data_IF_671753403945
#
_entry.id   IF_671753403945
#
_cell.length_a   1.000
_cell.length_b   1.000
_cell.length_c   1.000
_cell.angle_alpha   90.00
_cell.angle_beta   90.00
_cell.angle_gamma   90.00
#
_symmetry.space_group_name_H-M   'P 1'
#
loop_
_entity.id
_entity.type
_entity.pdbx_description
1 polymer ?
#
# COMPACT_ATOMS: atom_id res chain seq x y z
N UNK A 1 -6.07 20.21 0.62
CA UNK A 1 -4.67 19.91 1.75
C UNK A 1 -4.02 21.03 0.89
N UNK A 2 -3.41 22.13 1.95
CA UNK A 2 -2.66 22.73 1.92
C UNK A 2 -0.98 22.20 1.73
N UNK A 3 -0.30 21.57 0.66
CA UNK A 3 0.69 21.23 0.83
C UNK A 3 2.11 22.04 1.71
N UNK A 4 1.78 22.22 2.74
CA UNK A 4 2.85 23.12 3.08
C UNK A 4 4.18 22.85 2.46
N UNK A 5 5.36 24.21 2.36
CA UNK A 5 6.51 23.73 2.02
C UNK A 5 7.25 23.33 3.56
N UNK A 6 6.99 21.96 3.70
CA UNK A 6 7.74 21.74 4.76
C UNK A 6 9.32 21.33 4.32
N UNK A 7 10.04 22.19 4.52
CA UNK A 7 11.52 22.55 4.32
C UNK A 7 12.24 23.41 5.96
N UNK A 8 11.68 22.85 6.86
CA UNK A 8 11.11 23.39 8.47
C UNK A 8 12.47 22.26 9.13
N UNK A 9 12.66 20.96 8.59
CA UNK A 9 13.75 20.60 9.42
C UNK A 9 15.05 21.03 9.55
N UNK A 10 15.14 21.11 10.56
CA UNK A 10 16.72 21.71 11.14
C UNK A 10 18.04 21.27 10.43
N UNK A 11 18.67 21.70 9.76
CA UNK A 11 20.01 21.12 9.38
C UNK A 11 21.00 20.70 10.47
N UNK A 12 21.22 19.67 10.49
CA UNK A 12 22.04 18.70 11.43
C UNK A 12 23.41 18.63 11.13
N UNK A 13 24.06 19.18 12.02
CA UNK A 13 25.45 19.29 12.02
C UNK A 13 26.54 18.49 12.92
N UNK A 14 27.39 17.47 12.29
CA UNK A 14 28.01 16.86 13.32
C UNK A 14 29.19 16.86 13.80
N UNK A 15 29.58 17.06 14.97
CA UNK A 15 31.29 17.74 14.85
C UNK A 15 31.70 16.48 15.36
N UNK A 16 33.04 15.93 14.75
CA UNK A 16 34.16 14.76 15.38
C UNK A 16 35.05 15.42 15.93
N UNK A 17 35.47 15.32 16.69
CA UNK A 17 36.64 16.19 17.58
C UNK A 17 37.29 15.18 18.89
N UNK A 18 38.42 15.44 19.20
CA UNK A 18 39.46 14.45 20.08
C UNK A 18 38.51 15.17 21.42
N UNK A 19 38.53 14.80 22.52
CA UNK A 19 38.16 15.41 24.24
C UNK A 19 39.53 15.34 24.64
N UNK A 20 41.09 15.80 24.26
CA UNK A 20 41.96 16.08 24.60
C UNK A 20 42.07 17.73 25.38
N UNK A 21 42.80 17.85 26.58
CA UNK A 21 43.16 18.76 27.07
C UNK A 21 43.31 20.26 26.41
N UNK A 22 44.40 19.64 25.24
CA UNK A 22 44.87 20.28 24.59
C UNK A 22 43.72 21.14 23.48
N UNK A 23 43.15 20.48 22.98
CA UNK A 23 41.45 21.36 22.25
C UNK A 23 40.63 21.79 22.82
N UNK A 24 40.65 21.47 23.91
CA UNK A 24 39.27 22.54 24.81
C UNK A 24 39.44 23.83 24.74
N UNK A 25 40.50 24.38 24.98
CA UNK A 25 40.53 26.01 24.64
C UNK A 25 40.15 26.51 23.09
N UNK A 26 40.48 25.80 22.03
CA UNK A 26 40.13 26.39 20.45
C UNK A 26 38.40 25.69 20.77
N UNK A 27 38.41 24.79 21.24
CA UNK A 27 36.75 23.96 20.99
C UNK A 27 35.79 24.74 21.34
N UNK A 28 36.19 25.42 22.49
CA UNK A 28 35.52 26.36 23.56
C UNK A 28 35.29 27.76 22.88
N UNK A 29 36.36 28.23 22.16
CA UNK A 29 36.35 29.59 21.50
C UNK A 29 35.01 29.21 20.26
N UNK A 30 36.01 28.12 19.58
CA UNK A 30 34.87 27.50 18.57
C UNK A 30 33.64 27.82 18.68
N UNK A 31 33.00 26.59 19.61
CA UNK A 31 31.79 27.20 20.25
C UNK A 31 31.09 28.40 20.61
N UNK A 32 31.41 29.01 21.15
CA UNK A 32 30.83 30.40 21.04
C UNK A 32 30.41 31.24 19.96
N UNK A 33 31.17 30.50 19.04
CA UNK A 33 31.05 31.70 17.51
C UNK A 33 29.65 31.09 17.07
N UNK A 34 30.00 29.38 16.96
CA UNK A 34 28.86 28.46 15.89
C UNK A 34 27.39 28.97 16.86
N UNK A 35 27.39 29.58 17.60
CA UNK A 35 25.85 30.22 18.40
C UNK A 35 25.21 31.15 17.38
N UNK A 36 26.26 31.39 16.44
CA UNK A 36 24.80 32.20 15.59
C UNK A 36 24.50 31.41 14.54
N UNK A 37 24.54 30.16 14.45
CA UNK A 37 24.55 29.22 13.08
C UNK A 37 22.97 29.02 13.73
N UNK A 38 22.56 28.99 14.92
CA UNK A 38 21.43 28.74 15.76
C UNK A 38 20.08 29.03 15.54
N UNK A 39 19.67 30.20 14.92
CA UNK A 39 18.64 31.59 14.05
C UNK A 39 18.78 30.87 12.81
N UNK A 40 19.55 30.11 12.21
CA UNK A 40 19.13 30.09 11.03
C UNK A 40 19.03 28.19 11.10
N UNK A 41 18.27 27.81 11.85
CA UNK A 41 17.55 26.32 11.82
C UNK A 41 18.48 25.33 11.83
N UNK A 42 19.79 25.83 12.60
CA UNK A 42 20.91 24.21 12.59
C UNK A 42 20.90 23.78 14.10
N UNK A 43 20.85 22.41 14.22
CA UNK A 43 20.86 21.30 15.05
C UNK A 43 22.67 20.94 14.94
N UNK A 44 23.06 21.47 16.10
CA UNK A 44 24.21 21.20 16.36
C UNK A 44 24.52 19.78 16.88
N UNK A 45 24.84 18.92 16.47
CA UNK A 45 24.89 17.39 17.24
C UNK A 45 26.18 16.85 17.13
N UNK A 46 26.95 16.13 18.64
CA UNK A 46 28.19 15.88 18.84
C UNK A 46 28.79 17.06 19.48
N UNK A 47 28.89 18.26 19.59
CA UNK A 47 29.74 19.04 20.14
C UNK A 47 29.94 18.80 21.58
N UNK A 48 28.93 18.58 21.82
CA UNK A 48 29.24 18.18 23.77
C UNK A 48 28.76 16.99 24.08
N UNK A 49 29.30 15.87 23.67
CA UNK A 49 29.25 14.45 23.60
C UNK A 49 30.19 13.80 24.85
N UNK A 50 29.63 14.07 26.45
CA UNK A 50 30.42 13.02 27.08
C UNK A 50 30.15 11.53 27.29
N UNK A 51 31.70 10.99 26.89
CA UNK A 51 31.14 9.03 26.66
C UNK A 51 30.99 8.70 28.19
N UNK A 52 29.39 8.54 28.21
CA UNK A 52 28.80 7.41 28.64
C UNK A 52 29.60 6.27 28.42
N UNK A 53 30.01 5.53 29.50
CA UNK A 53 30.65 4.24 29.37
C UNK A 53 30.69 3.52 27.74
N UNK A 54 32.13 2.91 27.34
CA UNK A 54 32.50 2.74 25.89
C UNK A 54 31.59 1.30 25.41
N UNK A 55 30.89 0.97 26.82
CA UNK A 55 30.20 -0.36 26.08
C UNK A 55 28.93 0.03 25.14
N UNK A 56 28.26 1.59 25.40
CA UNK A 56 26.96 2.25 24.81
C UNK A 56 27.28 3.07 23.40
N UNK A 57 28.68 3.65 23.95
CA UNK A 57 28.86 5.21 22.34
C UNK A 57 29.56 4.50 21.76
N UNK A 58 29.32 3.38 20.90
CA UNK A 58 29.88 2.99 19.38
C UNK A 58 28.71 3.01 18.70
N UNK A 59 27.33 2.63 19.26
CA UNK A 59 26.26 3.06 18.38
C UNK A 59 25.48 4.27 18.42
N UNK A 60 25.60 4.76 18.90
CA UNK A 60 25.00 6.76 19.12
C UNK A 60 25.78 7.01 18.23
N UNK A 61 27.00 7.38 18.50
CA UNK A 61 28.06 8.14 17.49
C UNK A 61 27.63 7.74 16.11
N UNK A 62 27.55 6.35 15.52
CA UNK A 62 27.05 6.33 14.46
C UNK A 62 25.58 6.42 14.26
N UNK A 63 24.66 6.21 15.11
CA UNK A 63 23.38 6.71 14.33
C UNK A 63 23.48 8.42 14.38
N UNK A 64 23.92 9.14 15.04
CA UNK A 64 24.08 10.54 15.10
C UNK A 64 24.73 10.99 13.80
N UNK A 65 25.78 10.25 13.22
CA UNK A 65 26.57 10.49 12.27
C UNK A 65 25.71 10.26 11.03
N UNK A 66 24.75 9.05 11.02
CA UNK A 66 23.90 8.54 9.66
C UNK A 66 22.69 10.27 10.01
N UNK A 67 22.74 10.47 10.81
CA UNK A 67 21.49 11.44 10.71
C UNK A 67 21.81 12.75 10.45
N UNK A 68 23.37 13.25 10.00
CA UNK A 68 23.90 14.33 9.88
C UNK A 68 23.77 14.95 8.28
N UNK A 69 23.52 16.19 8.09
CA UNK A 69 23.36 16.88 7.15
C UNK A 69 24.61 17.33 6.32
N UNK A 70 25.43 18.09 7.54
CA UNK A 70 26.92 18.26 7.60
C UNK A 70 27.82 17.70 8.42
N UNK A 71 29.09 17.48 8.43
CA UNK A 71 30.57 16.69 8.91
C UNK A 71 30.89 17.44 8.82
N UNK A 72 31.40 17.73 10.24
CA UNK A 72 32.41 18.97 10.82
C UNK A 72 33.66 18.13 11.37
N UNK A 73 34.86 18.30 10.68
CA UNK A 73 36.28 16.91 11.10
C UNK A 73 37.01 17.78 12.12
N UNK A 74 36.75 18.23 13.11
CA UNK A 74 38.17 18.64 14.13
C UNK A 74 39.42 18.65 14.10
N UNK A 75 40.40 18.61 13.22
CA UNK A 75 42.00 17.81 13.22
C UNK A 75 42.51 19.05 14.03
N UNK A 76 42.77 17.79 14.36
CA UNK A 76 44.00 17.94 15.55
C UNK A 76 45.01 17.07 16.00
N UNK A 77 46.27 17.13 16.42
CA UNK A 77 47.33 16.05 16.56
C UNK A 77 46.68 15.00 17.15
N UNK A 78 45.99 15.22 18.41
CA UNK A 78 44.84 14.27 18.81
C UNK A 78 43.90 13.55 18.33
N UNK A 79 43.03 14.48 17.83
CA UNK A 79 42.57 13.48 16.67
C UNK A 79 42.71 12.87 15.52
N UNK A 80 43.76 13.43 15.11
CA UNK A 80 44.73 12.04 13.95
C UNK A 80 45.17 10.79 14.99
N UNK A 81 45.87 11.20 15.88
CA UNK A 81 46.08 9.41 17.00
C UNK A 81 44.51 9.14 17.21
N UNK A 82 43.45 9.37 17.46
CA UNK A 82 42.61 8.65 17.89
C UNK A 82 42.36 7.75 16.49
N UNK A 83 41.97 8.54 15.39
CA UNK A 83 41.53 7.30 14.39
C UNK A 83 42.99 6.57 14.05
N UNK A 84 43.95 7.18 13.94
CA UNK A 84 45.22 5.88 13.38
C UNK A 84 45.65 4.79 14.89
N UNK A 85 45.17 4.82 16.11
CA UNK A 85 45.49 4.29 17.12
C UNK A 85 43.87 3.40 17.51
N UNK A 86 42.70 3.74 17.07
CA UNK A 86 41.50 3.06 16.98
C UNK A 86 40.55 2.69 16.17
N UNK A 87 40.66 1.52 16.12
CA UNK A 87 40.02 0.77 14.75
C UNK A 87 38.57 1.22 14.92
N UNK A 88 37.73 1.57 15.65
CA UNK A 88 36.52 1.91 15.72
C UNK A 88 36.64 3.40 14.88
N UNK A 89 37.11 4.64 15.24
CA UNK A 89 37.51 5.93 15.07
C UNK A 89 37.92 5.97 13.49
N UNK A 90 38.78 4.97 13.15
CA UNK A 90 39.19 4.19 11.67
C UNK A 90 37.78 3.76 11.06
N UNK A 91 36.75 3.37 11.26
CA UNK A 91 36.09 2.90 10.15
C UNK A 91 34.72 4.02 10.36
N UNK A 92 34.64 4.22 11.18
CA UNK A 92 33.94 6.03 11.49
C UNK A 92 34.02 6.96 10.50
N UNK A 93 35.65 7.05 10.20
CA UNK A 93 35.92 7.95 9.27
C UNK A 93 35.98 7.10 7.89
N UNK A 94 36.25 6.45 7.29
CA UNK A 94 36.01 6.09 6.47
C UNK A 94 34.85 5.58 5.94
N UNK A 95 33.50 4.84 6.97
CA UNK A 95 32.29 5.83 6.50
C UNK A 95 31.64 7.06 6.31
N UNK A 96 32.42 7.93 7.09
CA UNK A 96 32.30 9.19 6.88
C UNK A 96 32.74 9.89 5.41
N UNK A 97 33.85 9.44 4.68
CA UNK A 97 34.23 9.44 3.02
C UNK A 97 33.44 8.94 2.67
N UNK A 98 32.49 7.66 2.55
CA UNK A 98 32.12 6.61 1.48
C UNK A 98 30.76 7.55 1.49
N UNK A 99 29.82 8.02 2.71
CA UNK A 99 28.60 9.18 3.07
C UNK A 99 28.85 10.44 2.01
N UNK A 100 30.26 11.01 2.20
CA UNK A 100 30.56 11.68 1.07
C UNK A 100 30.36 11.40 -0.11
N UNK A 101 30.82 10.58 -0.21
CA UNK A 101 30.87 10.06 -1.90
C UNK A 101 29.56 9.57 -2.41
N UNK A 102 28.59 9.00 -1.36
CA UNK A 102 27.66 8.44 -2.16
C UNK A 102 26.26 8.83 -2.10
N UNK A 103 25.98 9.59 -0.67
CA UNK A 103 25.03 10.45 -0.06
C UNK A 103 25.46 11.77 -0.35
N UNK A 104 26.53 12.40 -0.96
CA UNK A 104 27.01 13.49 -0.89
C UNK A 104 27.02 14.44 0.16
N UNK A 105 26.75 13.90 1.24
CA UNK A 105 26.98 14.87 2.45
C UNK A 105 27.78 15.44 2.77
N UNK A 106 27.98 17.01 2.42
CA UNK A 106 29.51 17.45 3.02
C UNK A 106 30.24 17.76 3.98
N UNK A 107 31.46 17.21 3.85
CA UNK A 107 32.27 17.19 4.81
C UNK A 107 33.48 18.19 5.14
N UNK A 108 33.34 18.95 6.15
CA UNK A 108 34.33 20.13 6.43
C UNK A 108 36.00 19.73 7.68
N UNK A 109 36.93 19.28 6.87
CA UNK A 109 37.61 19.41 7.81
C UNK A 109 38.31 20.78 8.42
N UNK A 110 38.03 21.31 9.63
CA UNK A 110 38.94 22.11 10.23
C UNK A 110 40.47 22.01 11.13
N UNK A 111 40.93 22.57 10.70
CA UNK A 111 42.16 22.63 11.42
C UNK A 111 42.56 23.56 12.51
N UNK A 112 42.57 23.05 13.40
CA UNK A 112 42.75 23.66 14.90
C UNK A 112 44.03 23.64 15.24
N UNK A 113 45.18 22.68 14.84
CA UNK A 113 46.29 22.90 15.27
C UNK A 113 47.11 22.06 14.71
N UNK A 114 48.69 22.71 14.48
CA UNK A 114 49.39 21.98 13.24
C UNK A 114 49.58 20.66 13.06
N UNK A 115 49.64 20.07 12.22
CA UNK A 115 49.93 18.60 11.62
C UNK A 115 49.67 17.96 10.69
N UNK A 116 51.08 17.28 10.27
CA UNK A 116 50.85 17.24 8.77
C UNK A 116 50.55 16.07 8.14
N UNK A 117 50.56 15.00 8.90
CA UNK A 117 49.98 13.52 8.74
C UNK A 117 48.63 13.33 8.75
N UNK A 118 47.64 14.24 8.83
CA UNK A 118 46.52 14.47 8.33
C UNK A 118 45.98 14.34 6.66
N UNK A 119 47.03 14.46 5.87
CA UNK A 119 47.04 14.66 4.32
C UNK A 119 47.42 13.60 3.96
N UNK A 120 47.43 11.99 4.83
CA UNK A 120 47.66 10.97 4.55
C UNK A 120 46.20 10.14 4.58
N UNK A 121 45.23 11.03 5.14
CA UNK A 121 44.14 10.50 6.02
C UNK A 121 42.73 10.60 4.59
N UNK A 122 41.88 9.64 4.36
CA UNK A 122 40.91 9.43 3.59
C UNK A 122 40.17 11.10 3.40
N UNK A 123 40.12 11.67 3.93
CA UNK A 123 39.19 13.33 4.03
C UNK A 123 40.12 14.55 3.91
N UNK A 124 41.24 14.34 3.32
CA UNK A 124 42.01 15.08 3.00
C UNK A 124 42.30 15.51 1.67
N UNK A 125 41.53 15.18 0.96
CA UNK A 125 40.57 15.73 -0.46
C UNK A 125 39.30 16.72 -0.49
N UNK A 126 39.24 17.10 0.73
CA UNK A 126 38.29 18.01 1.14
C UNK A 126 38.57 19.29 1.45
N UNK A 127 37.73 20.48 1.19
CA UNK A 127 38.42 21.90 1.27
C UNK A 127 38.41 21.80 2.95
N UNK A 128 39.33 22.36 3.47
CA UNK A 128 39.28 22.86 4.63
C UNK A 128 39.31 23.99 5.06
N UNK A 129 38.85 24.24 6.07
CA UNK A 129 38.62 25.59 7.05
C UNK A 129 39.70 25.80 8.26
N UNK A 130 40.23 27.16 8.47
CA UNK A 130 40.07 28.00 7.65
C UNK A 130 40.68 27.93 5.95
N UNK A 131 40.51 28.80 5.20
CA UNK A 131 40.50 28.41 3.65
C UNK A 131 41.74 28.45 3.32
N UNK A 132 42.65 29.15 4.17
CA UNK A 132 44.00 29.51 3.90
C UNK A 132 45.10 28.24 4.30
N UNK A 133 44.63 27.16 4.75
CA UNK A 133 44.93 25.99 5.68
C UNK A 133 45.47 26.50 6.61
N UNK A 134 45.56 27.63 7.42
CA UNK A 134 46.54 27.97 8.56
C UNK A 134 45.56 27.39 9.85
N UNK A 135 45.89 26.57 10.31
CA UNK A 135 45.93 25.88 11.82
C UNK A 135 45.38 27.26 12.64
N UNK A 136 44.18 26.95 13.36
CA UNK A 136 44.00 28.39 14.65
C UNK A 136 44.86 28.57 15.31
N UNK A 137 45.02 27.69 15.94
CA UNK A 137 46.13 28.05 17.06
C UNK A 137 47.71 28.91 16.30
N UNK A 138 47.56 29.20 15.46
CA UNK A 138 49.20 29.49 14.28
C UNK A 138 48.39 31.25 14.06
N UNK A 139 47.21 31.47 14.41
CA UNK A 139 46.71 32.80 13.80
C UNK A 139 46.62 33.76 15.21
N UNK A 140 47.49 35.05 14.40
CA UNK A 140 47.57 36.20 15.52
C UNK A 140 46.21 36.46 16.20
N UNK A 141 44.97 36.46 15.86
CA UNK A 141 44.03 36.24 16.28
C UNK A 141 42.89 35.27 16.17
N UNK A 142 43.08 34.68 17.00
CA UNK A 142 41.94 33.40 17.26
C UNK A 142 40.47 34.04 16.68
N UNK A 143 39.97 34.79 16.89
CA UNK A 143 38.38 35.17 17.08
C UNK A 143 38.01 35.35 15.37
N UNK A 144 39.30 36.09 14.44
CA UNK A 144 38.83 35.82 13.17
C UNK A 144 39.31 34.70 12.57
N UNK A 145 39.92 33.69 13.18
CA UNK A 145 40.21 32.86 12.43
C UNK A 145 38.71 31.56 12.80
N UNK A 146 38.17 31.54 13.93
CA UNK A 146 36.51 31.19 14.38
C UNK A 146 35.50 31.94 13.19
N UNK A 147 35.60 32.96 13.26
CA UNK A 147 35.05 33.64 12.18
C UNK A 147 34.73 33.45 10.75
N UNK A 148 35.64 32.94 10.39
CA UNK A 148 36.17 32.30 8.59
C UNK A 148 35.76 30.84 9.13
N UNK A 149 35.81 30.37 9.73
CA UNK A 149 35.43 29.03 10.07
C UNK A 149 33.72 28.90 9.97
N UNK A 150 33.12 29.85 10.87
CA UNK A 150 32.20 29.61 10.77
C UNK A 150 31.22 30.33 9.58
N UNK A 151 31.35 31.09 9.02
CA UNK A 151 31.41 31.80 7.82
C UNK A 151 31.48 30.59 6.74
N UNK A 152 32.36 30.01 6.63
CA UNK A 152 32.40 28.65 5.62
C UNK A 152 31.10 27.99 6.03
N UNK A 153 31.10 27.18 7.48
CA UNK A 153 29.89 26.16 7.81
C UNK A 153 28.32 27.08 7.09
N UNK A 154 28.01 28.27 7.13
CA UNK A 154 27.56 28.68 7.40
C UNK A 154 26.97 29.02 5.80
N UNK A 155 28.11 28.76 4.90
CA UNK A 155 27.99 29.05 3.30
C UNK A 155 27.25 27.82 2.89
N UNK A 156 28.06 26.61 3.43
CA UNK A 156 27.92 25.25 3.70
C UNK A 156 25.72 24.74 3.65
N UNK A 157 25.48 25.47 4.69
CA UNK A 157 23.96 25.79 5.66
C UNK A 157 23.28 26.49 4.08
N UNK A 158 23.57 27.29 3.68
CA UNK A 158 22.82 28.41 2.95
C UNK A 158 22.66 28.06 1.49
N UNK A 159 23.54 26.37 1.17
CA UNK A 159 23.59 25.70 -0.17
C UNK A 159 22.59 25.09 0.18
N UNK A 160 22.88 24.15 1.23
CA UNK A 160 21.57 23.05 1.67
C UNK A 160 20.54 23.45 1.20
N UNK A 161 19.94 24.45 2.10
CA UNK A 161 18.78 25.21 1.96
C UNK A 161 18.14 25.25 0.53
N UNK A 162 19.25 26.35 0.30
CA UNK A 162 19.03 26.65 -1.48
C UNK A 162 18.73 25.27 -2.27
N UNK A 163 19.51 23.85 -2.08
CA UNK A 163 19.12 23.06 -2.82
C UNK A 163 17.74 22.27 -2.53
N UNK A 164 17.19 22.63 -1.19
CA UNK A 164 15.76 22.14 -0.74
C UNK A 164 14.65 23.00 -1.45
N UNK A 165 14.57 24.58 -1.30
CA UNK A 165 13.84 25.40 -1.80
C UNK A 165 13.55 24.60 -3.59
N UNK A 166 14.75 24.45 -4.04
CA UNK A 166 14.84 23.68 -5.62
C UNK A 166 14.11 22.90 -5.78
N UNK A 167 14.42 21.47 -4.87
CA UNK A 167 13.74 20.69 -4.44
C UNK A 167 12.21 20.94 -4.37
N UNK A 168 11.54 21.74 -3.50
CA UNK A 168 10.42 21.79 -3.68
C UNK A 168 9.82 22.78 -4.54
N UNK A 169 10.45 23.78 -5.26
CA UNK A 169 10.19 24.22 -6.75
C UNK A 169 10.13 23.38 -7.80
N UNK A 170 11.03 22.60 -7.81
CA UNK A 170 10.72 21.31 -8.91
C UNK A 170 9.48 20.20 -8.96
N UNK A 171 9.41 20.05 -7.16
CA UNK A 171 7.95 19.65 -7.00
C UNK A 171 6.42 20.16 -7.48
N UNK A 172 6.38 21.13 -7.20
CA UNK A 172 5.86 21.84 -8.25
C UNK A 172 5.27 21.76 -9.56
N UNK A 173 6.53 22.29 -10.14
CA UNK A 173 7.02 22.11 -11.74
C UNK A 173 6.12 20.46 -12.15
N UNK A 174 7.06 19.82 -11.43
CA UNK A 174 6.28 18.56 -12.02
C UNK A 174 5.04 17.75 -11.75
N UNK A 175 4.40 18.47 -10.91
CA UNK A 175 2.99 18.19 -10.33
C UNK A 175 2.13 18.70 -11.74
N UNK A 176 2.62 20.34 -11.89
CA UNK A 176 1.63 21.25 -12.92
C UNK A 176 2.32 20.25 -14.25
N UNK A 177 3.12 19.80 -14.62
CA UNK A 177 3.38 19.20 -15.74
C UNK A 177 2.82 18.06 -16.36
N UNK A 178 2.04 17.66 -15.46
CA UNK A 178 1.48 15.94 -15.32
C UNK A 178 -0.19 16.32 -15.40
N UNK A 179 -0.22 15.70 -17.43
CA UNK A 179 -1.69 15.90 -17.65
C UNK A 179 -2.23 14.76 -16.84
N UNK A 180 -3.67 14.90 -17.31
CA UNK A 180 -4.35 14.10 -16.85
C UNK A 180 -4.19 12.49 -17.29
N UNK A 181 -3.74 12.34 -18.59
CA UNK A 181 -2.89 11.06 -18.86
C UNK A 181 -1.74 10.11 -17.97
N UNK A 182 -1.50 11.15 -16.78
CA UNK A 182 -0.26 11.03 -16.27
C UNK A 182 0.85 10.55 -17.31
N UNK A 183 0.99 11.87 -18.63
CA UNK A 183 2.30 11.56 -19.54
C UNK A 183 2.59 13.54 -18.98
N UNK A 184 3.50 13.54 -19.39
CA UNK A 184 4.04 14.45 -19.34
C UNK A 184 4.14 15.09 -20.88
N UNK A 185 3.79 16.17 -21.38
CA UNK A 185 4.47 16.42 -22.78
C UNK A 185 6.06 16.77 -23.08
N UNK A 186 6.46 16.48 -24.16
CA UNK A 186 7.62 16.82 -24.78
C UNK A 186 8.51 18.50 -24.46
N UNK A 187 7.37 19.19 -24.17
CA UNK A 187 8.03 20.36 -24.21
C UNK A 187 7.79 20.95 -22.43
N UNK A 188 6.85 20.18 -21.69
CA UNK A 188 7.00 20.09 -20.40
C UNK A 188 8.17 19.58 -19.74
N UNK A 189 8.48 18.19 -20.50
CA UNK A 189 9.98 17.31 -19.91
C UNK A 189 10.64 18.15 -20.25
N UNK A 190 10.94 18.90 -21.48
CA UNK A 190 11.88 19.62 -21.58
C UNK A 190 12.54 20.85 -20.87
N UNK A 191 11.15 21.47 -19.82
CA UNK A 191 11.78 22.64 -19.03
C UNK A 191 11.75 21.75 -17.41
N UNK A 192 11.57 20.41 -17.21
CA UNK A 192 11.86 19.79 -16.05
C UNK A 192 13.20 19.27 -16.32
N UNK A 193 13.92 18.82 -17.11
CA UNK A 193 14.65 18.79 -17.49
C UNK A 193 16.06 20.28 -17.39
N UNK A 194 15.32 20.63 -18.49
CA UNK A 194 15.98 22.03 -18.08
C UNK A 194 16.45 22.82 -16.74
N UNK A 195 15.33 22.40 -15.73
CA UNK A 195 15.61 22.81 -14.68
C UNK A 195 16.64 22.43 -13.60
N UNK A 196 16.44 21.14 -13.93
CA UNK A 196 16.97 19.95 -12.87
C UNK A 196 18.50 19.90 -13.56
N UNK A 197 19.10 20.75 -14.41
CA UNK A 197 20.36 20.46 -15.08
C UNK A 197 20.66 22.21 -14.52
N UNK A 198 19.87 22.97 -14.95
CA UNK A 198 20.14 24.49 -14.13
C UNK A 198 20.92 24.39 -12.86
N UNK A 199 20.03 23.86 -12.31
CA UNK A 199 20.27 24.18 -10.29
C UNK A 199 20.72 22.29 -9.85
N UNK A 200 21.43 21.82 -10.98
CA UNK A 200 22.04 20.77 -10.42
C UNK A 200 21.44 19.10 -9.60
N UNK A 201 19.86 19.36 -9.74
CA UNK A 201 19.09 18.78 -9.02
C UNK A 201 19.44 17.02 -9.59
N UNK A 202 19.60 16.36 -8.51
CA UNK A 202 20.22 14.72 -8.37
C UNK A 202 18.41 14.08 -9.11
N UNK A 203 18.82 12.84 -9.34
CA UNK A 203 17.58 12.13 -9.82
C UNK A 203 17.37 11.26 -8.62
N UNK A 204 18.31 10.93 -7.73
CA UNK A 204 18.07 10.31 -5.73
C UNK A 204 17.13 11.09 -5.39
N UNK A 205 17.24 12.18 -5.83
CA UNK A 205 16.31 13.56 -4.84
C UNK A 205 14.86 13.38 -5.59
N UNK A 206 14.86 13.59 -6.98
CA UNK A 206 13.79 14.08 -8.05
C UNK A 206 13.16 12.67 -7.89
N UNK A 207 13.60 11.75 -8.41
CA UNK A 207 12.80 10.57 -8.84
C UNK A 207 11.53 10.07 -7.76
N UNK A 208 11.81 9.85 -6.41
CA UNK A 208 11.26 9.47 -5.33
C UNK A 208 9.83 10.78 -5.65
N UNK A 209 9.99 11.73 -5.85
CA UNK A 209 9.35 13.19 -5.46
C UNK A 209 8.17 12.62 -6.87
N UNK A 210 8.73 12.59 -8.15
CA UNK A 210 8.02 12.05 -9.42
C UNK A 210 6.80 10.99 -8.94
N UNK A 211 7.85 9.62 -8.72
CA UNK A 211 7.06 8.48 -8.34
C UNK A 211 5.40 8.90 -7.18
N UNK A 212 5.67 9.48 -6.27
CA UNK A 212 4.95 9.97 -5.36
C UNK A 212 3.61 10.73 -5.55
N UNK A 213 3.79 12.01 -6.54
CA UNK A 213 3.59 12.61 -7.00
C UNK A 213 2.56 12.19 -8.45
N UNK A 214 3.17 11.32 -8.80
CA UNK A 214 2.28 10.25 -10.64
C UNK A 214 1.54 9.83 -9.74
N UNK A 215 1.67 8.69 -8.55
CA UNK A 215 0.89 7.74 -7.75
C UNK A 215 -0.56 8.58 -6.62
N UNK A 216 -0.03 9.87 -6.46
CA UNK A 216 -1.35 10.88 -5.77
C UNK A 216 -2.57 11.08 -7.00
N UNK A 217 -1.86 11.58 -8.31
CA UNK A 217 -2.24 12.34 -9.54
C UNK A 217 -3.04 11.17 -9.80
N UNK A 218 -2.90 9.92 -10.24
CA UNK A 218 -3.48 8.65 -10.02
C UNK A 218 -4.88 8.30 -9.46
N UNK A 219 -4.53 8.32 -7.82
CA UNK A 219 -5.22 7.66 -7.14
C UNK A 219 -6.57 8.82 -7.00
N UNK A 220 -6.17 10.37 -7.39
CA UNK A 220 -6.93 11.44 -7.53
C UNK A 220 -8.67 11.15 -8.30
N UNK A 221 -7.62 11.12 -10.14
CA UNK A 221 -8.52 10.63 -11.28
C UNK A 221 -9.31 9.61 -11.13
N UNK A 222 -8.56 7.99 -10.40
CA UNK A 222 -9.55 7.19 -10.14
C UNK A 222 -10.97 7.45 -9.10
N UNK A 223 -10.51 8.33 -8.32
CA UNK A 223 -11.77 8.73 -7.77
C UNK A 223 -12.45 10.10 -8.54
N UNK A 224 -12.23 10.38 -9.25
CA UNK A 224 -12.79 11.31 -10.28
C UNK A 224 -13.80 10.22 -11.38
N UNK A 225 -13.26 9.29 -11.59
CA UNK A 225 -13.46 7.94 -12.45
C UNK A 225 -14.85 7.26 -11.39
N UNK A 226 -14.40 7.41 -10.48
CA UNK A 226 -15.36 6.39 -9.69
C UNK A 226 -16.74 7.12 -9.75
N UNK A 227 -16.66 8.67 -9.24
CA UNK A 227 -17.55 9.60 -9.25
C UNK A 227 -18.46 9.35 -10.60
N UNK A 228 -17.80 9.31 -11.69
CA UNK A 228 -18.97 9.59 -12.86
C UNK A 228 -19.41 8.31 -12.99
N UNK A 229 -18.61 6.99 -12.70
CA UNK A 229 -19.35 5.85 -12.60
C UNK A 229 -20.66 5.53 -11.70
N UNK A 230 -20.34 6.34 -10.87
CA UNK A 230 -21.70 6.05 -9.58
C UNK A 230 -22.68 6.67 -10.07
N UNK A 231 -22.36 7.93 -11.34
CA UNK A 231 -23.49 8.91 -11.51
C UNK A 231 -24.28 8.31 -12.72
N UNK A 232 -23.70 7.94 -13.83
CA UNK A 232 -23.58 6.83 -14.81
C UNK A 232 -24.86 5.60 -14.56
N UNK A 233 -24.04 5.11 -13.72
CA UNK A 233 -24.76 3.55 -13.22
C UNK A 233 -26.40 4.47 -12.90
N UNK A 234 -26.32 5.78 -11.60
CA UNK A 234 -27.70 6.19 -10.97
C UNK A 234 -28.93 6.54 -12.22
N UNK A 235 -28.32 7.06 -13.19
CA UNK A 235 -29.05 7.34 -14.41
C UNK A 235 -29.36 6.33 -15.30
N UNK A 236 -28.58 5.24 -15.55
CA UNK A 236 -28.84 4.15 -16.34
C UNK A 236 -30.20 3.11 -16.03
N UNK A 237 -30.17 3.45 -13.91
CA UNK A 237 -30.63 2.45 -13.35
C UNK A 237 -32.07 3.16 -13.23
N UNK A 238 -32.00 4.65 -13.44
CA UNK A 238 -33.83 5.31 -13.26
C UNK A 238 -34.17 4.86 -15.03
N UNK A 239 -33.52 5.34 -15.96
CA UNK A 239 -33.45 5.15 -17.27
C UNK A 239 -32.51 4.42 -18.47
N UNK A 240 -33.37 3.94 -19.17
CA UNK A 240 -32.80 3.45 -20.27
C UNK A 240 -33.48 2.96 -21.51
N UNK A 241 -32.59 3.08 -22.67
CA UNK A 241 -31.97 4.30 -23.23
C UNK A 241 -31.87 5.37 -22.58
N UNK A 242 -30.37 6.27 -22.55
CA UNK A 242 -30.54 7.26 -21.60
C UNK A 242 -30.91 8.22 -22.58
N UNK A 243 -32.09 9.51 -22.27
CA UNK A 243 -32.12 10.40 -23.20
C UNK A 243 -31.01 11.53 -23.43
N UNK A 244 -31.52 12.31 -24.07
CA UNK A 244 -30.30 13.19 -24.93
C UNK A 244 -29.98 14.02 -23.95
N UNK A 245 -30.94 14.75 -23.00
CA UNK A 245 -30.33 15.71 -21.82
C UNK A 245 -29.47 15.12 -20.57
N UNK A 246 -29.98 13.58 -20.56
CA UNK A 246 -28.98 12.83 -18.96
C UNK A 246 -27.63 12.76 -20.03
N UNK A 247 -27.57 12.37 -21.44
CA UNK A 247 -26.18 12.63 -22.07
C UNK A 247 -25.22 13.81 -22.08
N UNK A 248 -26.49 14.74 -22.19
CA UNK A 248 -25.81 16.31 -22.15
C UNK A 248 -24.64 16.37 -20.75
N UNK A 249 -26.19 15.71 -19.89
CA UNK A 249 -25.49 16.64 -18.10
C UNK A 249 -23.87 15.26 -17.52
N UNK A 250 -23.73 14.45 -18.47
CA UNK A 250 -23.25 13.68 -18.07
C UNK A 250 -21.74 13.86 -18.68
N UNK A 251 -21.75 14.51 -20.04
CA UNK A 251 -21.06 14.75 -20.54
C UNK A 251 -20.58 16.24 -19.62
N UNK A 252 -21.42 17.48 -19.23
CA UNK A 252 -20.52 18.11 -18.67
C UNK A 252 -19.92 17.71 -17.53
N UNK A 253 -20.40 17.03 -16.96
CA UNK A 253 -20.07 16.38 -15.52
C UNK A 253 -18.52 15.67 -15.59
N UNK A 254 -18.63 14.72 -17.19
CA UNK A 254 -17.01 14.50 -17.53
C UNK A 254 -16.43 15.47 -17.76
N UNK A 255 -16.40 16.63 -18.19
CA UNK A 255 -15.52 17.93 -18.83
C UNK A 255 -14.86 18.27 -17.02
N UNK A 256 -16.45 18.79 -16.27
CA UNK A 256 -15.51 19.46 -15.32
C UNK A 256 -15.01 18.28 -13.87
N UNK A 257 -14.52 17.12 -14.40
CA UNK A 257 -14.09 16.01 -13.26
C UNK A 257 -12.88 16.17 -14.76
N UNK A 258 -12.81 16.32 -15.65
CA UNK A 258 -11.58 16.35 -16.67
C UNK A 258 -11.33 14.95 -16.87
N UNK A 259 -11.76 14.09 -17.28
CA UNK A 259 -12.25 12.70 -17.50
C UNK A 259 -11.71 12.52 -19.09
N UNK A 260 -10.96 11.48 -19.15
CA UNK A 260 -10.85 10.87 -20.98
C UNK A 260 -11.92 10.50 -21.21
N UNK A 261 -12.24 10.78 -22.87
CA UNK A 261 -12.86 10.15 -23.48
C UNK A 261 -12.41 8.28 -23.47
N UNK A 262 -11.82 7.66 -23.36
CA UNK A 262 -11.51 6.70 -23.73
C UNK A 262 -12.06 5.57 -22.47
N UNK A 263 -11.77 6.53 -20.91
CA UNK A 263 -12.13 5.84 -20.23
C UNK A 263 -13.66 5.58 -19.83
N UNK A 264 -14.15 7.00 -20.07
CA UNK A 264 -15.22 7.22 -20.23
C UNK A 264 -16.25 6.61 -20.93
N UNK A 265 -15.58 6.39 -22.15
CA UNK A 265 -16.45 5.53 -23.03
C UNK A 265 -15.91 4.00 -22.43
N UNK A 266 -15.13 3.61 -22.32
CA UNK A 266 -15.07 2.10 -21.82
C UNK A 266 -16.55 1.83 -20.41
N UNK A 267 -15.95 2.26 -19.86
CA UNK A 267 -17.26 2.49 -18.85
C UNK A 267 -18.53 2.40 -19.13
N UNK A 268 -18.93 3.22 -20.21
CA UNK A 268 -20.26 3.59 -20.57
C UNK A 268 -20.76 2.67 -21.78
N UNK A 269 -19.64 1.90 -22.15
CA UNK A 269 -20.02 0.66 -22.92
C UNK A 269 -20.26 -0.53 -21.64
N UNK A 270 -19.22 -0.81 -20.93
CA UNK A 270 -19.01 -1.90 -20.04
C UNK A 270 -21.20 -1.93 -18.60
N UNK A 271 -21.30 -0.17 -18.75
CA UNK A 271 -22.73 -0.53 -17.82
C UNK A 271 -23.77 -0.26 -19.18
N UNK A 272 -23.65 0.07 -19.84
CA UNK A 272 -24.40 -0.12 -21.11
C UNK A 272 -24.74 -1.94 -21.30
N UNK A 273 -24.14 -2.83 -21.30
CA UNK A 273 -24.09 -3.75 -21.74
C UNK A 273 -24.54 -4.54 -20.11
N UNK A 274 -23.89 -4.44 -19.23
CA UNK A 274 -24.81 -4.88 -17.57
C UNK A 274 -25.88 -4.46 -17.70
N UNK A 275 -26.56 -3.48 -18.37
CA UNK A 275 -28.00 -3.21 -18.25
C UNK A 275 -28.96 -4.07 -19.13
N UNK A 276 -28.52 -4.06 -20.31
CA UNK A 276 -29.18 -5.15 -21.42
C UNK A 276 -28.91 -6.09 -20.77
N UNK A 277 -27.50 -6.88 -20.60
CA UNK A 277 -28.05 -8.64 -19.82
C UNK A 277 -29.31 -8.47 -18.82
N UNK A 278 -29.02 -7.76 -17.64
CA UNK A 278 -29.72 -7.56 -16.57
C UNK A 278 -31.30 -7.37 -17.31
N UNK A 279 -31.56 -6.76 -18.38
CA UNK A 279 -32.57 -6.87 -18.92
C UNK A 279 -33.59 -8.59 -19.59
N UNK A 280 -32.19 -9.08 -20.06
CA UNK A 280 -32.15 -9.92 -21.04
C UNK A 280 -32.68 -11.48 -20.04
N UNK A 281 -32.09 -11.19 -18.50
CA UNK A 281 -32.26 -12.25 -17.38
C UNK A 281 -33.58 -12.04 -16.95
N UNK A 282 -33.87 -11.04 -16.66
CA UNK A 282 -34.99 -10.80 -15.79
C UNK A 282 -36.19 -11.03 -17.12
N UNK A 283 -36.22 -10.71 -18.27
CA UNK A 283 -37.02 -11.47 -19.42
C UNK A 283 -37.05 -13.06 -19.19
N UNK A 284 -35.75 -13.33 -20.01
CA UNK A 284 -35.84 -15.04 -19.24
C UNK A 284 -36.39 -15.49 -17.77
N UNK A 285 -36.09 -14.63 -16.93
CA UNK A 285 -36.95 -15.57 -15.38
C UNK A 285 -38.16 -15.40 -15.62
N UNK A 286 -39.05 -13.92 -16.01
CA UNK A 286 -40.03 -13.87 -16.20
C UNK A 286 -40.55 -14.79 -16.93
N UNK A 287 -39.92 -15.08 -18.03
CA UNK A 287 -40.98 -16.26 -19.31
C UNK A 287 -40.76 -17.59 -18.36
N UNK A 288 -39.77 -17.95 -18.09
CA UNK A 288 -39.63 -19.33 -17.32
C UNK A 288 -40.59 -19.29 -16.04
N UNK A 289 -40.92 -18.11 -15.24
CA UNK A 289 -42.07 -18.08 -13.83
C UNK A 289 -43.44 -18.21 -14.72
N UNK A 290 -43.51 -18.21 -15.75
CA UNK A 290 -45.00 -18.22 -16.72
C UNK A 290 -44.79 -19.28 -17.04
N UNK A 291 -43.84 -19.81 -17.72
CA UNK A 291 -44.14 -21.23 -18.11
C UNK A 291 -44.08 -22.17 -16.61
N UNK A 292 -43.68 -22.25 -15.75
CA UNK A 292 -43.75 -23.29 -14.44
C UNK A 292 -45.33 -22.52 -13.63
N UNK A 293 -45.91 -21.24 -13.61
CA UNK A 293 -47.41 -21.28 -13.73
C UNK A 293 -48.13 -21.90 -14.74
N UNK A 294 -47.91 -22.32 -15.73
CA UNK A 294 -48.79 -22.80 -16.55
C UNK A 294 -49.07 -23.92 -16.38
N UNK A 295 -47.99 -25.02 -16.05
CA UNK A 295 -47.54 -26.32 -16.27
C UNK A 295 -48.23 -26.83 -14.46
N UNK A 296 -47.98 -25.77 -13.61
CA UNK A 296 -48.77 -25.85 -12.34
C UNK A 296 -49.90 -25.85 -12.38
N UNK A 297 -50.71 -25.09 -13.12
CA UNK A 297 -52.34 -25.14 -13.55
C UNK A 297 -52.56 -26.57 -14.17
N UNK A 298 -51.74 -26.80 -15.42
CA UNK A 298 -52.43 -28.04 -15.93
C UNK A 298 -51.84 -29.39 -15.18
N UNK A 299 -50.74 -29.27 -13.57
CA UNK A 299 -50.89 -30.16 -12.98
C UNK A 299 -51.83 -30.58 -12.50
N UNK A 300 -52.33 -28.77 -11.92
CA UNK A 300 -53.79 -28.68 -10.90
C UNK A 300 -54.77 -29.18 -11.38
N UNK A 301 -55.38 -29.24 -12.51
CA UNK A 301 -56.33 -29.71 -13.95
C UNK A 301 -56.06 -31.00 -13.76
N UNK A 302 -55.11 -31.85 -14.12
CA UNK A 302 -54.69 -32.67 -14.37
C UNK A 302 -54.90 -34.03 -12.69
N UNK A 303 -54.80 -33.70 -11.77
CA UNK A 303 -54.95 -33.62 -10.27
C UNK A 303 -56.38 -33.43 -10.05
N UNK A 304 -56.79 -32.59 -10.32
CA UNK A 304 -58.43 -32.62 -10.03
C UNK A 304 -58.83 -33.53 -10.98
N UNK A 305 -58.86 -34.15 -12.19
CA UNK A 305 -59.37 -34.91 -13.28
C UNK A 305 -59.11 -36.14 -12.04
N UNK A 306 -57.84 -36.62 -11.69
CA UNK A 306 -57.19 -38.09 -11.26
C UNK A 306 -58.51 -37.97 -9.99
N UNK A 307 -57.96 -36.62 -9.16
CA UNK A 307 -59.08 -36.90 -8.08
C UNK A 307 -60.48 -37.55 -7.62
N UNK A 308 -61.21 -37.07 -8.84
CA UNK A 308 -62.51 -37.29 -9.67
C UNK A 308 -62.76 -38.70 -9.57
N UNK A 309 -61.25 -39.09 -9.71
CA UNK A 309 -61.40 -40.40 -10.61
C UNK A 309 -61.21 -41.15 -9.12
N UNK A 310 -60.40 -40.91 -8.51
CA UNK A 310 -59.88 -41.63 -6.91
C UNK A 310 -60.70 -41.16 -5.96
N UNK A 311 -61.77 -40.46 -5.99
CA UNK A 311 -63.25 -40.66 -5.12
C UNK A 311 -64.05 -41.61 -5.58
N UNK A 312 -63.75 -42.68 -6.51
CA UNK A 312 -64.43 -44.08 -6.61
C UNK A 312 -63.75 -45.34 -6.15
N UNK A 313 -62.53 -45.05 -5.46
CA UNK A 313 -61.03 -46.14 -5.45
C UNK A 313 -60.67 -46.02 -3.85
N UNK A 314 -61.01 -46.25 -3.01
CA UNK A 314 -60.63 -46.60 -1.78
C UNK A 314 -58.96 -45.90 -0.90
N UNK A 315 -58.84 -45.16 0.09
CA UNK A 315 -57.80 -45.16 0.80
C UNK A 315 -56.64 -45.69 0.85
N UNK A 316 -55.63 -45.15 0.55
CA UNK A 316 -54.45 -45.48 0.92
C UNK A 316 -53.81 -43.60 1.11
N UNK A 317 -53.70 -43.35 2.40
CA UNK A 317 -52.53 -42.50 2.45
C UNK A 317 -50.90 -42.65 2.43
N UNK A 318 -50.90 -42.30 1.31
CA UNK A 318 -48.93 -42.49 1.18
C UNK A 318 -48.41 -41.48 2.55
N UNK A 319 -47.37 -42.50 3.31
CA UNK A 319 -46.52 -41.48 4.26
C UNK A 319 -46.21 -40.12 3.24
N UNK A 320 -46.45 -39.23 4.19
CA UNK A 320 -45.29 -37.85 3.64
C UNK A 320 -44.42 -37.78 4.03
N UNK A 321 -43.14 -37.97 3.03
CA UNK A 321 -41.71 -38.07 3.25
C UNK A 321 -41.19 -36.81 4.14
N UNK A 322 -40.55 -36.91 5.23
CA UNK A 322 -39.71 -36.33 5.87
C UNK A 322 -38.87 -35.62 4.80
N UNK A 323 -38.88 -34.06 5.42
CA UNK A 323 -37.26 -33.57 5.13
C UNK A 323 -35.99 -34.18 5.47
N UNK A 324 -35.67 -35.41 6.51
CA UNK A 324 -34.82 -36.66 6.59
C UNK A 324 -34.94 -37.85 5.64
N UNK A 325 -36.10 -37.92 5.16
CA UNK A 325 -36.23 -39.64 4.33
C UNK A 325 -35.78 -38.81 3.12
N UNK A 326 -35.87 -37.62 2.73
CA UNK A 326 -35.44 -36.88 1.28
C UNK A 326 -33.95 -36.71 1.18
N UNK A 327 -33.53 -36.35 2.84
CA UNK A 327 -31.73 -36.60 2.42
C UNK A 327 -31.26 -37.37 2.59
N UNK A 328 -32.22 -38.54 3.22
CA UNK A 328 -30.91 -39.91 2.78
C UNK A 328 -31.42 -40.85 1.72
N UNK A 329 -32.61 -40.61 1.06
CA UNK A 329 -32.00 -40.67 -0.43
C UNK A 329 -31.48 -39.64 -1.48
N UNK A 330 -31.21 -38.76 -1.00
CA UNK A 330 -30.17 -37.74 -1.84
C UNK A 330 -28.49 -38.57 -1.34
N UNK A 331 -28.50 -38.54 -0.42
CA UNK A 331 -26.75 -39.54 -0.19
C UNK A 331 -26.93 -40.34 -0.70
N UNK A 332 -28.03 -41.25 -0.99
CA UNK A 332 -27.55 -42.81 -1.15
C UNK A 332 -27.95 -42.79 -2.75
N UNK A 333 -28.51 -41.60 -3.37
CA UNK A 333 -27.93 -41.56 -4.91
C UNK A 333 -26.60 -40.81 -5.15
N UNK A 334 -25.98 -40.11 -4.30
CA UNK A 334 -24.76 -39.36 -4.31
C UNK A 334 -23.99 -40.68 -4.57
N UNK A 335 -23.92 -41.46 -3.17
CA UNK A 335 -23.28 -42.80 -3.26
C UNK A 335 -23.22 -43.58 -4.47
N UNK A 336 -24.10 -43.49 -5.33
CA UNK A 336 -24.59 -44.31 -6.44
C UNK A 336 -23.94 -43.84 -7.44
N UNK A 337 -23.30 -42.57 -7.05
CA UNK A 337 -22.76 -41.89 -8.53
C UNK A 337 -23.84 -41.11 -9.52
N UNK A 338 -25.14 -40.88 -8.97
CA UNK A 338 -25.95 -39.76 -9.49
C UNK A 338 -26.21 -38.84 -8.86
N UNK A 339 -25.30 -37.46 -9.01
CA UNK A 339 -25.21 -36.31 -8.03
C UNK A 339 -26.40 -35.95 -8.97
N UNK A 340 -26.64 -35.77 -9.94
CA UNK A 340 -27.74 -34.86 -10.12
C UNK A 340 -29.11 -35.43 -9.29
N UNK A 341 -29.39 -36.84 -9.65
CA UNK A 341 -30.78 -37.30 -8.94
C UNK A 341 -30.63 -36.82 -7.12
N UNK A 342 -29.51 -36.87 -6.62
CA UNK A 342 -29.02 -36.41 -5.34
C UNK A 342 -29.06 -34.56 -5.19
N UNK A 343 -29.08 -33.81 -5.94
CA UNK A 343 -29.39 -32.28 -6.05
C UNK A 343 -31.29 -32.48 -6.17
N UNK A 344 -32.17 -33.25 -6.49
CA UNK A 344 -32.78 -33.07 -6.68
C UNK A 344 -33.87 -33.37 -4.95
N UNK A 345 -33.19 -34.78 -4.43
CA UNK A 345 -33.74 -34.76 -3.20
C UNK A 345 -33.26 -33.91 -2.27
N UNK A 346 -32.05 -33.43 -2.22
CA UNK A 346 -31.55 -32.43 -1.21
C UNK A 346 -32.47 -31.06 -1.52
N UNK A 347 -33.09 -31.12 -2.48
CA UNK A 347 -34.13 -29.80 -2.90
C UNK A 347 -35.26 -30.22 -2.47
N UNK A 348 -35.97 -31.53 -2.58
CA UNK A 348 -36.94 -31.40 -1.63
C UNK A 348 -36.69 -31.61 0.13
N UNK A 349 -35.78 -31.96 0.78
CA UNK A 349 -35.38 -32.05 1.93
C UNK A 349 -35.48 -30.57 2.21
N UNK A 350 -34.83 -29.77 1.66
CA UNK A 350 -34.70 -28.01 1.99
C UNK A 350 -36.34 -27.67 1.39
N UNK A 351 -37.01 -28.05 0.53
CA UNK A 351 -38.09 -27.76 0.69
C UNK A 351 -39.17 -27.92 1.63
N UNK A 352 -39.09 -29.19 1.99
CA UNK A 352 -39.88 -29.61 3.53
C UNK A 352 -39.32 -29.52 4.48
N UNK A 353 -38.24 -28.44 4.93
CA UNK A 353 -37.29 -28.17 5.80
C UNK A 353 -36.60 -26.93 5.65
N UNK A 354 -36.88 -25.21 5.39
CA UNK A 354 -36.41 -24.50 4.82
C UNK A 354 -34.63 -24.03 5.23
N UNK A 355 -35.18 -24.60 6.97
CA UNK A 355 -33.53 -24.52 7.87
C UNK A 355 -32.95 -25.96 7.59
N UNK A 356 -32.85 -26.79 6.54
CA UNK A 356 -32.14 -28.32 6.93
C UNK A 356 -30.47 -27.66 6.38
N UNK A 357 -30.03 -27.41 7.66
CA UNK A 357 -28.07 -26.92 7.26
C UNK A 357 -28.06 -28.22 6.24
N UNK A 358 -27.66 -29.03 7.05
CA UNK A 358 -26.76 -30.24 5.93
C UNK A 358 -27.51 -30.72 4.88
N UNK A 359 -28.85 -30.37 4.30
CA UNK A 359 -29.03 -30.45 2.94
C UNK A 359 -28.30 -29.36 2.35
N UNK A 360 -28.32 -27.95 2.77
CA UNK A 360 -27.45 -27.05 1.89
C UNK A 360 -26.36 -27.14 1.91
N UNK A 361 -25.82 -28.08 2.86
CA UNK A 361 -24.23 -28.11 2.82
C UNK A 361 -23.97 -29.15 1.75
N UNK A 362 -24.64 -30.42 2.01
CA UNK A 362 -24.17 -31.31 1.35
C UNK A 362 -24.34 -31.22 -0.42
N UNK A 363 -26.27 -30.56 -0.65
CA UNK A 363 -26.19 -30.06 -2.19
C UNK A 363 -24.90 -29.16 -3.02
N UNK A 364 -24.80 -28.06 -1.86
CA UNK A 364 -23.43 -27.43 -2.04
C UNK A 364 -22.48 -28.31 -2.19
N UNK A 365 -21.79 -29.09 -1.76
CA UNK A 365 -20.52 -29.88 -2.02
C UNK A 365 -21.21 -31.22 -3.41
N UNK A 366 -21.94 -31.57 -3.54
CA UNK A 366 -22.83 -31.51 -4.59
C UNK A 366 -22.51 -30.67 -6.51
N UNK A 367 -23.22 -29.44 -6.20
CA UNK A 367 -22.80 -28.27 -6.87
C UNK A 367 -21.05 -28.67 -7.26
N UNK A 368 -20.58 -28.52 -5.96
CA UNK A 368 -18.89 -28.28 -6.18
C UNK A 368 -18.56 -29.18 -7.08
N UNK A 369 -18.61 -30.61 -6.56
CA UNK A 369 -18.43 -31.94 -7.32
C UNK A 369 -18.39 -31.92 -9.02
N UNK A 370 -19.87 -31.15 -9.33
CA UNK A 370 -20.65 -30.73 -10.36
C UNK A 370 -19.51 -29.45 -11.28
N UNK A 371 -18.74 -29.25 -10.50
CA UNK A 371 -18.49 -27.57 -11.22
C UNK A 371 -19.11 -26.60 -11.07
N UNK A 372 -20.37 -26.66 -10.67
CA UNK A 372 -21.34 -25.54 -10.76
C UNK A 372 -20.93 -24.54 -9.06
N UNK A 373 -20.02 -23.96 -9.43
CA UNK A 373 -19.59 -22.72 -8.16
C UNK A 373 -20.67 -21.86 -7.98
N UNK A 374 -20.70 -21.51 -8.83
CA UNK A 374 -21.72 -20.32 -8.20
C UNK A 374 -22.74 -20.60 -7.78
N UNK A 375 -23.35 -21.90 -7.52
CA UNK A 375 -24.60 -22.80 -7.25
C UNK A 375 -24.08 -23.28 -5.46
N UNK A 376 -23.17 -24.21 -5.79
CA UNK A 376 -22.68 -23.64 -4.24
C UNK A 376 -22.13 -23.11 -3.44
N UNK A 377 -21.41 -21.52 -3.53
CA UNK A 377 -21.42 -20.47 -3.19
C UNK A 377 -22.99 -20.55 -2.90
N UNK A 378 -23.72 -20.26 -3.20
CA UNK A 378 -25.19 -19.81 -2.93
C UNK A 378 -25.96 -20.57 -1.62
N UNK A 379 -25.57 -22.45 -1.84
CA UNK A 379 -26.16 -22.99 -0.76
C UNK A 379 -24.51 -22.79 0.75
N UNK A 380 -23.39 -22.41 0.18
CA UNK A 380 -22.54 -22.18 1.32
C UNK A 380 -22.98 -21.02 2.54
N UNK A 381 -23.24 -20.14 1.30
CA UNK A 381 -24.23 -18.84 1.98
C UNK A 381 -24.94 -19.15 2.68
N UNK A 382 -26.08 -19.79 2.41
CA UNK A 382 -27.31 -20.04 3.57
C UNK A 382 -26.66 -21.07 4.34
N UNK A 383 -26.09 -21.85 4.43
CA UNK A 383 -25.02 -22.00 5.49
C UNK A 383 -24.97 -21.56 6.62
N UNK A 384 -24.50 -20.92 6.07
CA UNK A 384 -23.30 -19.35 7.22
C UNK A 384 -24.97 -18.40 7.39
N UNK A 385 -25.61 -18.17 6.78
CA UNK A 385 -26.76 -17.44 7.28
C UNK A 385 -27.37 -18.00 7.92
N UNK A 386 -27.79 -19.50 8.31
CA UNK A 386 -28.47 -20.56 9.24
C UNK A 386 -27.24 -20.93 10.20
N UNK A 387 -26.23 -20.84 10.48
CA UNK A 387 -24.97 -21.35 11.43
C UNK A 387 -23.93 -20.04 10.93
N UNK A 388 -23.56 -19.26 11.38
CA UNK A 388 -22.63 -18.51 11.01
C UNK A 388 -20.99 -19.07 12.09
N UNK A 389 -21.43 -19.65 12.71
CA UNK A 389 -19.89 -20.44 13.46
C UNK A 389 -19.92 -21.67 12.56
N UNK A 390 -19.82 -22.24 11.28
CA UNK A 390 -19.83 -23.12 10.68
C UNK A 390 -18.68 -22.68 9.78
N UNK A 391 -17.51 -23.38 10.38
CA UNK A 391 -16.18 -23.35 9.34
C UNK A 391 -16.25 -23.92 8.36
N UNK A 392 -16.55 -25.35 8.27
CA UNK A 392 -17.09 -26.10 7.02
C UNK A 392 -17.33 -25.33 5.78
N UNK A 393 -18.55 -24.79 6.28
CA UNK A 393 -19.36 -23.90 5.32
C UNK A 393 -17.94 -22.51 4.35
N UNK A 394 -17.64 -21.90 5.30
CA UNK A 394 -16.81 -20.77 4.92
C UNK A 394 -15.38 -21.76 4.17
N UNK A 395 -15.18 -22.62 4.65
CA UNK A 395 -13.65 -23.02 3.74
C UNK A 395 -14.27 -23.62 2.57
N UNK A 396 -15.39 -24.59 2.27
CA UNK A 396 -15.60 -24.90 1.10
C UNK A 396 -16.23 -23.48 0.16
N UNK A 397 -16.71 -22.98 0.58
CA UNK A 397 -16.94 -21.32 0.02
C UNK A 397 -15.81 -20.70 -0.69
N UNK A 398 -14.58 -20.68 0.55
CA UNK A 398 -13.19 -20.49 0.08
C UNK A 398 -12.72 -21.25 -1.08
N UNK A 399 -12.81 -22.10 -1.18
CA UNK A 399 -12.46 -23.53 -2.12
C UNK A 399 -13.13 -22.54 -3.67
N UNK A 400 -14.72 -22.37 -3.68
CA UNK A 400 -15.38 -22.62 -4.41
C UNK A 400 -15.41 -21.43 -5.21
N UNK A 401 -14.51 -19.87 -4.56
CA UNK A 401 -14.30 -18.98 -4.57
C UNK A 401 -12.80 -18.68 -5.42
N UNK A 402 -11.72 -19.84 -5.19
CA UNK A 402 -10.53 -20.13 -5.31
C UNK A 402 -10.59 -20.61 -7.28
N UNK A 403 -11.69 -21.49 -7.05
CA UNK A 403 -11.97 -22.70 -8.04
C UNK A 403 -12.65 -21.44 -9.33
N UNK A 404 -13.08 -20.34 -8.64
CA UNK A 404 -13.98 -19.32 -9.63
C UNK A 404 -12.62 -18.07 -10.23
N UNK A 405 -11.81 -18.16 -9.51
CA UNK A 405 -10.66 -17.26 -9.57
C UNK A 405 -10.99 -15.82 -8.75
N UNK A 406 -11.69 -15.70 -8.13
CA UNK A 406 -12.66 -15.12 -6.89
C UNK A 406 -11.31 -14.83 -5.91
N UNK A 407 -9.99 -14.49 -5.85
CA UNK A 407 -8.87 -15.24 -4.86
C UNK A 407 -8.96 -14.34 -3.50
N UNK A 408 -10.05 -13.19 -3.56
CA UNK A 408 -10.11 -12.01 -2.69
C UNK A 408 -11.13 -12.80 -1.79
N UNK A 409 -12.05 -12.65 -2.10
CA UNK A 409 -13.31 -13.55 -1.41
C UNK A 409 -12.64 -14.97 -0.86
N UNK A 410 -12.22 -15.63 -1.64
CA UNK A 410 -11.77 -16.98 -1.23
C UNK A 410 -10.34 -16.65 0.26
N UNK A 411 -9.85 -15.77 0.15
CA UNK A 411 -8.70 -15.10 1.59
C UNK A 411 -9.65 -15.09 2.58
N UNK A 412 -11.10 -14.38 1.95
CA UNK A 412 -11.88 -13.86 3.54
C UNK A 412 -12.19 -15.28 3.72
N UNK A 413 -12.93 -15.98 3.18
CA UNK A 413 -13.74 -17.24 3.86
C UNK A 413 -12.44 -18.41 4.47
N UNK A 414 -11.57 -18.17 3.75
CA UNK A 414 -10.22 -19.01 4.47
C UNK A 414 -10.00 -18.38 5.54
N UNK A 415 -9.11 -17.22 6.17
CA UNK A 415 -8.85 -16.54 6.99
C UNK A 415 -10.41 -16.72 8.30
N UNK A 416 -11.85 -16.76 7.82
CA UNK A 416 -12.70 -17.10 8.73
C UNK A 416 -12.85 -18.73 8.61
N UNK A 417 -12.68 -19.36 8.10
CA UNK A 417 -12.44 -20.72 8.51
C UNK A 417 -11.01 -21.25 9.58
N UNK A 418 -10.22 -20.74 9.34
CA UNK A 418 -8.86 -20.96 9.82
C UNK A 418 -9.61 -20.25 11.35
N UNK A 419 -10.50 -19.18 11.52
CA UNK A 419 -10.27 -18.62 13.11
C UNK A 419 -11.45 -19.64 13.99
N UNK A 420 -12.62 -20.10 12.96
CA UNK A 420 -13.30 -21.15 13.54
C UNK A 420 -12.86 -22.40 14.00
N UNK A 421 -12.13 -22.97 12.99
CA UNK A 421 -11.45 -24.10 13.23
C UNK A 421 -10.79 -24.18 14.64
N UNK A 422 -9.76 -23.42 14.62
CA UNK A 422 -8.76 -23.37 16.04
C UNK A 422 -10.00 -23.01 17.14
N UNK A 423 -10.70 -22.36 17.03
CA UNK A 423 -11.50 -22.12 18.22
C UNK A 423 -12.35 -23.69 18.39
N UNK A 424 -13.09 -24.51 17.38
CA UNK A 424 -13.68 -25.19 17.49
C UNK A 424 -12.61 -26.32 18.15
N UNK A 425 -11.13 -26.35 18.09
CA UNK A 425 -9.72 -27.60 18.52
C UNK A 425 -9.94 -28.24 17.15
N UNK A 426 -10.09 -28.05 16.16
CA UNK A 426 -10.29 -29.22 15.01
C UNK A 426 -8.71 -28.31 14.05
N UNK A 427 -7.60 -29.37 14.84
CA UNK A 427 -6.15 -29.07 14.91
C UNK A 427 -6.21 -29.55 13.29
N UNK A 428 -6.61 -30.31 12.26
CA UNK A 428 -6.26 -30.70 11.21
C UNK A 428 -6.58 -30.04 10.06
N UNK A 429 -8.42 -29.54 10.29
CA UNK A 429 -8.36 -28.73 9.25
C UNK A 429 -8.37 -27.14 9.59
N UNK A 430 -8.16 -27.00 10.67
CA UNK A 430 -6.93 -25.90 10.65
C UNK A 430 -5.80 -25.64 9.74
N UNK A 431 -5.03 -27.12 10.27
CA UNK A 431 -3.71 -26.76 9.46
C UNK A 431 -3.77 -27.20 8.26
N UNK A 432 -4.83 -27.83 7.38
CA UNK A 432 -5.03 -27.83 6.11
C UNK A 432 -5.33 -26.59 5.60
N UNK A 433 -6.77 -25.70 6.54
CA UNK A 433 -6.99 -24.51 5.34
C UNK A 433 -5.89 -23.38 5.66
N UNK A 434 -5.26 -23.50 6.51
CA UNK A 434 -4.13 -22.70 6.57
C UNK A 434 -2.86 -22.83 5.80
N UNK A 435 -2.69 -23.92 5.49
CA UNK A 435 -1.95 -24.36 4.23
C UNK A 435 -2.41 -23.50 2.41
N UNK A 436 -3.61 -24.20 2.71
CA UNK A 436 -4.56 -23.29 1.20
C UNK A 436 -4.69 -21.56 1.19
N UNK A 437 -5.29 -21.13 2.31
CA UNK A 437 -4.98 -19.77 2.31
C UNK A 437 -3.32 -19.00 2.10
N UNK A 438 -2.22 -19.81 2.74
CA UNK A 438 -1.21 -19.63 1.99
C UNK A 438 -0.73 -19.58 0.90
N UNK A 439 -1.51 -20.41 0.28
CA UNK A 439 -0.89 -20.39 -1.29
C UNK A 439 -1.76 -19.31 -2.12
N UNK A 440 -2.56 -18.96 -2.13
CA UNK A 440 -3.57 -17.74 -2.63
C UNK A 440 -2.76 -16.23 -1.91
N UNK A 441 -2.07 -16.47 -0.89
CA UNK A 441 -1.08 -14.69 -0.14
C UNK A 441 0.10 -14.68 -1.29
N UNK A 442 0.40 -15.92 -1.83
CA UNK A 442 2.17 -15.90 -2.83
C UNK A 442 1.75 -16.17 -4.12
#
# INVERSE_FOLDING_TARGET
MSLSPNSTKDIKIFFAHSQSRKDKTPLRGLENHLSVLKPLGVDMIGLRHQPESEQDGNIKDFEQFNRADIIVLLISPDFVSLILENVHWHTVVNHVVSRSEEEEVPVIPVLLRPISSWQNLPFSSFEPLPKNRKPVTDWTNRDKAFVEIVEGIEERVNELKRYGQKIDEYKQHFFEALQNNYSIDVHAYERLNDFKQTWMLKDKDTAPIEKQITRQKQGEYQQKLQQYENELSREIQREYPLTVQVRTRLRTLQQSLNLRDQDVQQITRQKRQEKITQQQEEKRQQKLQRQQSSLARLVGIIVAILTTFLFLGHLASSPKMSAEDFFKQADNKFERGDPTGAIEYYTQAINSNSNYIEAYLQRGITYYYLKNYQAAIKDYTQVIRLAPDSADAYYNRGVAYSDLGDKQKAVEDYQKAVDLYQQQGQTDNYKNTLADLRKLQH
#
